data_IF_247762311192
#
_entry.id   IF_247762311192
#
_cell.length_a   1.000
_cell.length_b   1.000
_cell.length_c   1.000
_cell.angle_alpha   90.00
_cell.angle_beta   90.00
_cell.angle_gamma   90.00
#
_symmetry.space_group_name_H-M   'P 1'
#
loop_
_entity.id
_entity.type
_entity.pdbx_description
1 polymer ?
#
# COMPACT_ATOMS: atom_id res chain seq x y z
N UNK A 1 -31.34 -19.79 0.65
CA UNK A 1 -32.88 -20.66 0.69
C UNK A 1 -32.42 -21.45 -1.14
N UNK A 2 -32.44 -21.95 -1.12
CA UNK A 2 -32.47 -22.68 -2.78
C UNK A 2 -33.74 -22.58 -3.62
N UNK A 3 -33.23 -22.02 -5.08
CA UNK A 3 -33.77 -22.59 -5.91
C UNK A 3 -33.85 -23.60 -7.02
N UNK A 4 -34.65 -24.44 -5.86
CA UNK A 4 -35.48 -25.84 -7.03
C UNK A 4 -36.93 -25.50 -7.69
N UNK A 5 -36.69 -25.94 -9.00
CA UNK A 5 -37.41 -26.73 -10.12
C UNK A 5 -39.19 -25.85 -9.81
N UNK A 6 -39.60 -25.91 -10.96
CA UNK A 6 -40.85 -26.41 -11.58
C UNK A 6 -40.65 -26.36 -13.09
N UNK A 7 -41.01 -27.56 -13.11
CA UNK A 7 -40.93 -27.95 -14.51
C UNK A 7 -42.64 -28.10 -14.81
N UNK A 8 -43.23 -27.29 -15.37
CA UNK A 8 -44.75 -27.72 -16.13
C UNK A 8 -44.62 -27.61 -17.50
N UNK A 9 -45.37 -28.39 -18.83
CA UNK A 9 -45.59 -28.60 -19.39
C UNK A 9 -46.49 -27.39 -20.23
N UNK A 10 -46.04 -26.68 -21.18
CA UNK A 10 -46.74 -26.72 -22.50
C UNK A 10 -46.51 -26.35 -23.93
N UNK A 11 -47.08 -26.91 -25.07
CA UNK A 11 -46.50 -27.11 -25.99
C UNK A 11 -46.05 -25.84 -26.81
N UNK A 12 -45.35 -25.76 -28.12
CA UNK A 12 -45.03 -25.62 -29.05
C UNK A 12 -46.15 -24.39 -29.87
N UNK A 13 -45.08 -23.37 -29.98
CA UNK A 13 -45.31 -22.60 -30.73
C UNK A 13 -43.67 -21.60 -31.78
N UNK A 14 -42.98 -22.00 -32.80
CA UNK A 14 -41.91 -21.22 -33.10
C UNK A 14 -42.20 -20.13 -33.70
N UNK A 15 -41.08 -19.06 -33.02
CA UNK A 15 -40.78 -17.89 -32.79
C UNK A 15 -39.37 -17.85 -32.74
N UNK A 16 -38.42 -17.28 -33.70
CA UNK A 16 -37.02 -16.84 -33.78
C UNK A 16 -36.60 -15.98 -32.65
N UNK A 17 -36.78 -16.56 -30.62
CA UNK A 17 -36.33 -15.84 -29.65
C UNK A 17 -34.50 -15.33 -29.72
N UNK A 18 -34.14 -14.76 -30.04
CA UNK A 18 -32.68 -14.34 -29.86
C UNK A 18 -32.77 -14.49 -28.11
N UNK A 19 -32.11 -15.35 -27.87
CA UNK A 19 -31.62 -15.64 -26.01
C UNK A 19 -30.30 -15.16 -25.73
N UNK A 20 -30.88 -13.93 -25.65
CA UNK A 20 -30.07 -13.51 -24.39
C UNK A 20 -29.72 -13.90 -23.40
N UNK A 21 -28.65 -15.02 -23.15
CA UNK A 21 -28.33 -15.26 -22.12
C UNK A 21 -28.01 -14.13 -21.23
N UNK A 22 -28.83 -14.58 -20.25
CA UNK A 22 -27.92 -13.00 -19.36
C UNK A 22 -27.33 -13.59 -18.45
N UNK A 23 -26.22 -13.16 -18.54
CA UNK A 23 -25.10 -13.61 -17.27
C UNK A 23 -25.36 -13.06 -16.35
N UNK A 24 -25.90 -14.18 -15.31
CA UNK A 24 -26.00 -13.48 -13.72
C UNK A 24 -24.89 -13.29 -13.59
N UNK A 25 -24.54 -11.93 -12.99
CA UNK A 25 -23.39 -11.40 -12.42
C UNK A 25 -23.10 -12.42 -11.07
N UNK A 26 -22.34 -13.13 -10.92
CA UNK A 26 -21.94 -13.52 -9.48
C UNK A 26 -22.17 -12.47 -8.29
N UNK A 27 -22.70 -13.40 -7.19
CA UNK A 27 -23.02 -11.75 -6.10
C UNK A 27 -21.35 -11.89 -5.88
N UNK A 28 -20.72 -10.64 -5.21
CA UNK A 28 -19.39 -10.48 -4.78
C UNK A 28 -19.33 -11.20 -3.65
N UNK A 29 -17.42 -11.60 -3.73
CA UNK A 29 -17.37 -13.01 -2.75
C UNK A 29 -17.36 -11.49 -1.30
N UNK A 30 -18.04 -12.47 0.00
CA UNK A 30 -17.69 -11.28 0.62
C UNK A 30 -16.80 -12.45 2.30
N UNK A 31 -16.44 -13.41 1.47
CA UNK A 31 -15.33 -14.35 2.33
C UNK A 31 -13.99 -13.39 2.22
N UNK A 32 -13.10 -12.60 3.70
CA UNK A 32 -11.83 -12.84 3.56
C UNK A 32 -10.79 -14.45 2.56
N UNK A 33 -9.37 -13.97 1.79
CA UNK A 33 -8.64 -14.80 1.69
C UNK A 33 -8.38 -15.26 2.80
N UNK A 34 -7.50 -16.79 2.35
CA UNK A 34 -7.23 -17.43 3.30
C UNK A 34 -5.82 -16.85 3.39
N UNK A 35 -4.86 -16.91 4.89
CA UNK A 35 -3.66 -16.44 5.32
C UNK A 35 -3.03 -18.07 5.45
N UNK A 36 -2.28 -18.55 4.55
CA UNK A 36 -1.15 -19.78 4.80
C UNK A 36 -0.61 -19.53 5.77
N UNK A 37 -0.23 -20.57 6.30
CA UNK A 37 0.50 -21.11 7.64
C UNK A 37 1.88 -21.79 7.84
N UNK A 38 1.77 -22.21 6.65
CA UNK A 38 2.84 -22.97 5.93
C UNK A 38 3.45 -22.47 4.43
N UNK A 39 4.75 -23.07 4.32
CA UNK A 39 5.19 -23.06 2.65
C UNK A 39 4.37 -23.47 1.73
N UNK A 40 4.29 -24.87 1.44
CA UNK A 40 3.43 -25.57 0.68
C UNK A 40 2.08 -24.85 0.70
N UNK A 41 1.50 -24.60 1.27
CA UNK A 41 -0.15 -23.77 1.05
C UNK A 41 0.34 -22.19 0.99
N UNK A 42 1.49 -21.74 0.50
CA UNK A 42 1.92 -20.54 0.19
C UNK A 42 1.93 -20.99 -1.25
N UNK A 43 2.80 -21.82 -1.75
CA UNK A 43 3.25 -22.02 -2.81
C UNK A 43 1.69 -22.52 -3.91
N UNK A 44 0.89 -23.38 -3.31
CA UNK A 44 -0.11 -23.48 -3.73
C UNK A 44 -0.90 -22.52 -3.82
N UNK A 45 -1.08 -21.36 -3.06
CA UNK A 45 -1.57 -20.17 -2.88
C UNK A 45 -1.62 -19.53 -4.12
N UNK A 46 -0.15 -19.20 -4.41
CA UNK A 46 0.17 -18.48 -5.52
C UNK A 46 0.01 -18.75 -7.15
N UNK A 47 0.42 -20.29 -6.93
CA UNK A 47 -0.12 -20.55 -8.19
C UNK A 47 -1.50 -20.23 -9.06
N UNK A 48 -2.56 -20.62 -7.21
CA UNK A 48 -3.69 -20.47 -7.85
C UNK A 48 -4.10 -18.84 -8.67
N UNK A 49 -3.30 -17.61 -8.00
CA UNK A 49 -3.46 -16.52 -8.46
C UNK A 49 -3.47 -15.95 -10.09
N UNK A 50 -2.74 -16.67 -10.59
CA UNK A 50 -2.37 -16.72 -12.31
C UNK A 50 -4.11 -16.67 -12.62
N UNK A 51 -5.41 -17.04 -11.95
CA UNK A 51 -6.62 -17.42 -12.19
C UNK A 51 -7.15 -16.16 -11.67
N UNK A 52 -6.70 -15.82 -11.47
CA UNK A 52 -7.28 -14.31 -10.00
C UNK A 52 -7.98 -13.23 -11.38
N UNK A 53 -9.62 -13.13 -11.22
CA UNK A 53 -10.05 -11.66 -11.89
C UNK A 53 -9.62 -10.47 -11.16
N UNK A 54 -9.21 -9.36 -12.00
CA UNK A 54 -9.67 -8.15 -11.08
C UNK A 54 -10.27 -7.47 -10.82
N UNK A 55 -10.44 -6.99 -9.68
CA UNK A 55 -12.29 -6.27 -9.11
C UNK A 55 -12.67 -5.86 -9.72
N UNK A 56 -11.81 -4.42 -10.40
CA UNK A 56 -12.37 -3.84 -11.59
C UNK A 56 -11.75 -4.29 -12.72
N UNK A 57 -12.41 -4.02 -14.06
CA UNK A 57 -12.34 -4.48 -15.38
C UNK A 57 -10.51 -4.19 -15.89
N UNK A 58 -9.82 -5.23 -16.21
CA UNK A 58 -8.34 -4.79 -16.28
C UNK A 58 -8.71 -4.53 -17.90
N UNK A 59 -7.62 -3.52 -18.26
CA UNK A 59 -7.17 -3.29 -20.02
C UNK A 59 -6.99 -4.36 -20.51
N UNK A 60 -7.11 -4.82 -21.82
CA UNK A 60 -6.09 -5.74 -22.51
C UNK A 60 -4.94 -5.43 -23.05
N UNK A 61 -4.09 -6.18 -23.34
CA UNK A 61 -2.55 -5.80 -23.86
C UNK A 61 -2.74 -6.07 -25.16
N UNK A 62 -2.29 -4.41 -25.60
CA UNK A 62 -2.56 -4.38 -27.14
C UNK A 62 -1.77 -5.42 -28.05
N UNK A 63 -1.72 -5.83 -29.17
CA UNK A 63 -0.73 -6.95 -29.75
C UNK A 63 0.36 -5.97 -29.88
N UNK A 64 1.47 -5.74 -29.55
CA UNK A 64 2.60 -5.27 -30.20
C UNK A 64 3.06 -3.90 -29.21
N UNK A 65 2.29 -3.72 -28.06
CA UNK A 65 3.14 -3.23 -26.89
C UNK A 65 4.44 -3.05 -26.38
N UNK A 66 5.26 -2.19 -26.32
CA UNK A 66 6.71 -2.36 -25.57
C UNK A 66 6.80 -3.16 -24.51
N UNK A 67 7.08 -4.57 -24.22
CA UNK A 67 7.27 -5.26 -23.10
C UNK A 67 8.30 -4.30 -22.06
N UNK A 68 9.20 -3.97 -23.02
CA UNK A 68 9.74 -3.38 -21.72
C UNK A 68 9.19 -2.14 -20.99
N UNK A 69 7.85 -1.37 -21.55
CA UNK A 69 7.19 -0.91 -20.81
C UNK A 69 6.44 -1.16 -19.44
N UNK A 70 6.84 -1.25 -18.38
CA UNK A 70 6.33 -1.73 -17.24
C UNK A 70 4.81 -0.86 -16.92
N UNK A 71 4.74 0.14 -17.60
CA UNK A 71 3.54 0.60 -16.88
C UNK A 71 2.29 0.60 -17.70
N UNK A 72 2.82 0.22 -18.80
CA UNK A 72 1.81 -0.60 -19.34
C UNK A 72 1.23 -1.93 -19.93
N UNK A 73 2.57 -2.96 -19.43
CA UNK A 73 2.69 -4.12 -19.49
C UNK A 73 2.12 -4.95 -18.41
N UNK A 74 2.66 -4.29 -17.19
CA UNK A 74 2.18 -5.29 -16.07
C UNK A 74 0.77 -4.79 -15.58
N UNK A 75 0.17 -5.81 -14.72
CA UNK A 75 -1.43 -5.28 -14.66
C UNK A 75 -1.36 -4.54 -13.86
N UNK A 76 -0.35 -4.17 -12.27
CA UNK A 76 -0.60 -3.13 -11.73
C UNK A 76 -0.49 -1.54 -12.78
N UNK A 77 0.57 -1.55 -13.74
CA UNK A 77 0.93 0.02 -14.23
C UNK A 77 -0.34 -0.37 -14.91
N UNK A 78 -0.67 -1.36 -15.69
CA UNK A 78 -2.26 -1.05 -16.70
C UNK A 78 -3.50 -1.09 -15.75
N UNK A 79 -3.62 -1.06 -14.73
CA UNK A 79 -4.93 -1.26 -13.83
C UNK A 79 -4.25 0.61 -13.42
N UNK A 80 -3.50 1.23 -12.72
CA UNK A 80 -3.30 2.74 -12.67
C UNK A 80 -2.98 3.17 -13.60
N UNK A 81 -2.66 3.44 -14.93
CA UNK A 81 -2.99 4.16 -16.25
C UNK A 81 -4.60 4.25 -16.49
N UNK A 82 -5.40 3.36 -16.20
CA UNK A 82 -6.66 3.03 -16.85
C UNK A 82 -7.51 4.19 -15.68
N UNK A 83 -7.62 3.96 -14.31
CA UNK A 83 -8.04 4.37 -13.24
C UNK A 83 -7.98 5.63 -12.77
N UNK A 84 -6.48 5.78 -12.78
CA UNK A 84 -5.84 6.94 -11.65
C UNK A 84 -5.69 8.44 -12.97
N UNK A 85 -5.87 9.13 -12.14
CA UNK A 85 -4.97 10.28 -12.51
C UNK A 85 -3.80 10.57 -13.47
N UNK A 86 -3.54 11.17 -14.50
CA UNK A 86 -1.96 10.91 -14.98
C UNK A 86 -1.02 11.54 -14.22
N UNK A 87 -1.42 12.63 -13.66
CA UNK A 87 -0.27 13.74 -12.56
C UNK A 87 -0.42 12.43 -11.37
N UNK A 88 -1.09 11.41 -11.12
CA UNK A 88 -1.10 10.64 -10.01
C UNK A 88 0.32 9.62 -10.22
N UNK A 89 0.29 9.22 -11.88
CA UNK A 89 0.95 8.01 -11.59
C UNK A 89 1.99 8.82 -12.40
N UNK A 90 1.97 9.70 -13.24
CA UNK A 90 3.75 10.41 -13.53
C UNK A 90 4.56 10.82 -12.42
N UNK A 91 4.17 11.15 -10.89
CA UNK A 91 4.59 11.82 -10.08
C UNK A 91 5.00 10.38 -9.09
N UNK A 92 4.15 9.38 -8.93
CA UNK A 92 4.20 8.55 -8.36
C UNK A 92 5.18 7.83 -8.33
N UNK A 93 5.52 7.18 -7.33
CA UNK A 93 7.15 6.13 -6.88
C UNK A 93 7.30 5.12 -8.24
N UNK A 94 8.76 5.34 -8.76
CA UNK A 94 8.88 5.01 -9.96
C UNK A 94 8.80 5.51 -11.54
N UNK A 95 8.42 6.93 -10.99
CA UNK A 95 8.30 7.84 -12.33
C UNK A 95 9.74 8.51 -12.75
N UNK A 96 10.66 7.62 -12.23
CA UNK A 96 11.74 7.93 -12.99
C UNK A 96 11.39 8.70 -14.47
N UNK A 97 11.82 9.67 -15.50
CA UNK A 97 11.59 9.87 -16.76
C UNK A 97 12.33 8.77 -17.28
N UNK A 98 11.49 8.01 -18.04
CA UNK A 98 12.07 6.81 -18.63
C UNK A 98 12.45 7.25 -20.13
N UNK A 99 11.83 8.62 -20.48
CA UNK A 99 11.67 8.52 -21.85
C UNK A 99 13.49 9.52 -21.77
N UNK A 100 14.00 10.24 -20.62
CA UNK A 100 15.52 10.12 -21.09
C UNK A 100 16.34 9.58 -21.84
N UNK A 101 17.01 9.46 -22.75
CA UNK A 101 17.57 8.29 -23.84
C UNK A 101 18.74 7.91 -23.11
N UNK A 102 19.52 6.75 -22.47
CA UNK A 102 20.46 5.99 -21.76
C UNK A 102 22.00 6.48 -22.19
N UNK A 103 22.24 7.69 -21.17
CA UNK A 103 23.75 8.09 -21.32
C UNK A 103 24.33 6.57 -21.61
N UNK A 104 25.06 6.86 -22.52
CA UNK A 104 26.30 5.80 -22.81
C UNK A 104 27.31 5.85 -21.60
N UNK A 105 27.62 4.46 -21.09
CA UNK A 105 28.17 4.36 -20.47
C UNK A 105 27.22 3.94 -18.44
N UNK A 106 25.85 4.29 -18.70
CA UNK A 106 25.33 3.33 -17.39
C UNK A 106 25.20 2.11 -17.08
N UNK A 107 25.59 1.74 -15.75
CA UNK A 107 25.47 0.75 -15.74
C UNK A 107 24.02 0.09 -15.89
N UNK A 108 23.78 -1.02 -15.77
CA UNK A 108 22.33 -1.99 -16.59
C UNK A 108 21.27 -1.11 -15.15
N UNK A 109 20.09 -1.15 -15.89
CA UNK A 109 19.29 -0.49 -15.26
C UNK A 109 18.36 -1.80 -14.44
N UNK A 110 18.98 -0.91 -12.95
CA UNK A 110 17.99 -1.66 -12.23
C UNK A 110 16.78 -1.64 -12.34
N UNK A 111 15.58 -2.72 -12.02
CA UNK A 111 14.76 -2.90 -12.54
C UNK A 111 14.00 -1.29 -11.76
N UNK A 112 12.94 -0.70 -12.42
CA UNK A 112 12.41 0.54 -11.39
C UNK A 112 11.84 0.38 -10.36
N UNK A 113 11.40 -0.94 -9.81
CA UNK A 113 10.89 -0.77 -8.52
C UNK A 113 11.71 0.19 -7.10
N UNK A 114 12.88 0.21 -7.45
CA UNK A 114 14.28 0.52 -6.54
C UNK A 114 13.68 2.01 -6.50
N UNK A 115 13.65 2.52 -5.39
CA UNK A 115 14.05 4.16 -5.65
C UNK A 115 15.53 4.32 -5.08
N UNK A 116 16.14 4.69 -6.05
CA UNK A 116 17.57 4.71 -6.14
C UNK A 116 17.64 5.90 -6.58
N UNK A 117 17.86 6.73 -5.35
CA UNK A 117 18.63 8.44 -5.64
C UNK A 117 20.03 8.12 -5.07
N UNK A 118 21.07 9.54 -5.43
CA UNK A 118 21.72 9.40 -5.30
C UNK A 118 21.60 9.43 -3.32
N UNK A 119 22.51 8.33 -2.49
CA UNK A 119 22.49 8.71 -0.90
C UNK A 119 21.74 7.59 -0.48
N UNK A 120 20.69 7.11 -1.03
CA UNK A 120 20.31 5.58 -0.50
C UNK A 120 20.89 4.73 -1.02
N UNK A 121 21.98 3.74 0.04
CA UNK A 121 22.59 2.92 -0.29
C UNK A 121 22.12 1.66 0.64
N UNK A 122 20.60 1.14 0.91
CA UNK A 122 20.12 0.05 1.57
C UNK A 122 20.17 -0.76 -0.11
N UNK A 123 20.93 -2.19 -0.24
CA UNK A 123 20.64 -3.00 -1.74
C UNK A 123 19.46 -3.23 -1.85
N UNK A 124 19.04 -3.76 -3.14
CA UNK A 124 18.10 -4.34 -3.84
C UNK A 124 17.78 -4.94 -3.08
N UNK A 125 18.51 -6.18 -2.77
CA UNK A 125 17.76 -7.68 -2.73
C UNK A 125 17.46 -7.59 -1.16
N UNK A 126 17.95 -7.24 -0.31
CA UNK A 126 17.71 -6.78 1.07
C UNK A 126 16.02 -5.90 1.24
N UNK A 127 15.81 -4.99 0.49
CA UNK A 127 14.63 -4.53 0.10
C UNK A 127 13.80 -4.84 -0.27
N UNK A 128 13.95 -5.81 -1.03
CA UNK A 128 13.07 -7.20 -1.81
C UNK A 128 12.91 -8.13 -0.71
N UNK A 129 13.66 -8.59 0.30
CA UNK A 129 12.94 -9.16 1.49
C UNK A 129 12.29 -8.43 2.47
N UNK A 130 12.57 -7.66 3.05
CA UNK A 130 11.49 -6.43 3.06
C UNK A 130 9.89 -6.06 2.90
N UNK A 131 10.18 -6.24 1.85
CA UNK A 131 8.53 -5.82 0.91
C UNK A 131 8.14 -6.87 0.85
N UNK A 132 8.92 -8.42 0.96
CA UNK A 132 8.32 -9.34 0.76
C UNK A 132 7.31 -9.96 2.29
N UNK A 133 8.23 -9.68 3.84
CA UNK A 133 7.77 -9.55 4.44
C UNK A 133 6.17 -8.59 4.73
N UNK A 134 6.37 -7.47 3.97
CA UNK A 134 5.34 -6.87 4.34
C UNK A 134 3.90 -7.01 3.60
N UNK A 135 4.63 -7.88 1.81
CA UNK A 135 3.35 -8.56 1.40
C UNK A 135 2.72 -9.32 2.22
N UNK A 136 3.58 -10.22 3.21
CA UNK A 136 3.05 -11.38 3.78
C UNK A 136 2.10 -11.39 5.18
N UNK A 137 2.91 -10.02 5.72
CA UNK A 137 2.07 -9.61 6.93
C UNK A 137 0.20 -8.74 6.63
N UNK A 138 1.10 -8.43 5.05
CA UNK A 138 -0.55 -7.73 5.22
C UNK A 138 -1.65 -8.69 3.60
N UNK A 139 -1.13 -10.39 3.89
CA UNK A 139 -1.49 -11.31 2.63
C UNK A 139 -2.00 -10.58 1.68
N UNK A 140 -0.65 -9.65 0.57
CA UNK A 140 -0.97 -9.14 -0.58
C UNK A 140 -0.23 -10.61 -1.45
N UNK A 141 -1.15 -11.17 -1.78
CA UNK A 141 -0.81 -12.31 -2.65
C UNK A 141 -0.17 -12.47 -4.16
N UNK A 142 -0.01 -10.68 -5.27
CA UNK A 142 0.21 -10.59 -5.75
C UNK A 142 1.46 -9.94 -5.86
N UNK A 143 1.67 -9.22 -5.00
CA UNK A 143 2.84 -8.68 -4.35
C UNK A 143 4.14 -9.97 -3.82
N UNK A 144 3.67 -10.54 -3.16
CA UNK A 144 4.49 -12.03 -2.63
C UNK A 144 4.71 -12.75 -3.55
N UNK A 145 4.24 -12.92 -4.80
CA UNK A 145 4.87 -13.48 -5.75
C UNK A 145 5.44 -12.44 -6.62
N UNK A 146 5.55 -11.45 -6.87
CA UNK A 146 6.31 -10.91 -7.26
C UNK A 146 7.66 -10.74 -6.67
N UNK A 147 7.84 -10.49 -5.40
CA UNK A 147 8.90 -10.50 -4.73
C UNK A 147 9.40 -12.31 -4.60
N UNK A 148 8.79 -12.62 -4.49
CA UNK A 148 9.27 -14.40 -4.94
C UNK A 148 10.26 -14.34 -5.82
N UNK A 149 9.84 -14.08 -7.06
CA UNK A 149 10.42 -13.86 -8.41
C UNK A 149 11.81 -13.06 -8.26
N UNK A 150 11.65 -11.91 -7.59
CA UNK A 150 12.75 -11.44 -7.51
C UNK A 150 13.87 -12.05 -6.51
N UNK A 151 13.64 -12.15 -5.63
CA UNK A 151 14.34 -12.93 -4.53
C UNK A 151 15.23 -14.11 -5.33
N UNK A 152 14.80 -14.85 -5.98
CA UNK A 152 15.21 -15.98 -6.60
C UNK A 152 16.35 -15.24 -8.11
N UNK A 153 15.81 -14.50 -8.57
CA UNK A 153 16.89 -13.59 -9.97
C UNK A 153 17.75 -12.82 -8.96
N UNK A 154 17.71 -12.49 -7.86
CA UNK A 154 18.94 -12.17 -7.15
C UNK A 154 19.61 -13.19 -6.37
N UNK A 155 19.41 -14.57 -6.84
CA UNK A 155 20.47 -15.90 -6.33
C UNK A 155 19.55 -16.26 -4.98
N UNK A 156 18.52 -15.77 -4.37
CA UNK A 156 17.78 -16.58 -3.21
C UNK A 156 17.48 -18.68 -3.07
N UNK A 157 17.70 -19.33 -2.82
CA UNK A 157 17.32 -20.29 -2.70
C UNK A 157 15.61 -20.10 -2.20
N UNK A 158 15.11 -21.53 -2.56
CA UNK A 158 13.61 -21.51 -1.82
C UNK A 158 13.70 -21.40 -0.15
N UNK A 159 15.09 -22.25 0.45
CA UNK A 159 15.13 -22.45 1.79
C UNK A 159 15.35 -21.01 2.71
N UNK A 160 16.15 -20.05 1.93
CA UNK A 160 16.36 -18.73 2.33
C UNK A 160 15.21 -18.37 2.30
N UNK A 161 14.19 -18.00 1.53
CA UNK A 161 12.93 -17.38 0.96
C UNK A 161 11.97 -17.98 2.08
N UNK A 162 11.71 -19.54 2.42
CA UNK A 162 10.98 -19.81 3.47
C UNK A 162 11.57 -19.89 4.81
N UNK A 163 12.61 -19.05 5.34
CA UNK A 163 13.16 -19.11 6.15
C UNK A 163 12.56 -17.43 6.66
N UNK A 164 12.76 -16.59 5.61
CA UNK A 164 11.85 -15.55 5.94
C UNK A 164 10.36 -15.56 7.11
N UNK A 165 9.63 -16.34 6.36
CA UNK A 165 8.50 -16.89 7.19
C UNK A 165 8.86 -17.26 8.21
N UNK A 166 9.72 -17.95 9.14
CA UNK A 166 9.15 -19.09 9.52
C UNK A 166 11.09 -19.24 10.29
N UNK A 167 12.50 -18.69 10.35
CA UNK A 167 13.35 -18.63 10.94
C UNK A 167 14.37 -17.50 10.69
N UNK A 168 14.18 -16.51 11.19
CA UNK A 168 15.36 -15.38 11.41
C UNK A 168 16.59 -15.56 11.59
N UNK A 169 16.43 -16.71 12.51
CA UNK A 169 17.49 -16.56 13.16
C UNK A 169 18.99 -16.85 12.03
N UNK A 170 18.56 -17.08 11.01
CA UNK A 170 20.03 -17.52 9.63
C UNK A 170 19.92 -16.51 9.17
N UNK A 171 19.04 -15.25 9.40
CA UNK A 171 20.00 -13.94 8.53
C UNK A 171 21.06 -13.33 9.60
N UNK A 172 21.60 -12.55 8.87
CA UNK A 172 22.43 -11.67 10.13
C UNK A 172 21.72 -10.53 10.91
N UNK A 173 22.60 -10.20 12.03
CA UNK A 173 22.07 -9.20 12.81
C UNK A 173 21.15 -8.01 12.58
N UNK A 174 21.68 -7.07 11.58
CA UNK A 174 21.19 -5.91 11.01
C UNK A 174 19.90 -6.54 10.23
N UNK A 175 19.76 -7.54 9.44
CA UNK A 175 18.61 -8.11 8.70
C UNK A 175 17.39 -8.54 9.94
N UNK A 176 18.05 -9.27 10.69
CA UNK A 176 17.04 -9.43 12.21
C UNK A 176 16.40 -8.02 12.48
N UNK A 177 17.65 -7.13 12.86
CA UNK A 177 16.50 -5.78 13.45
C UNK A 177 16.00 -5.28 12.28
N UNK A 178 15.88 -5.28 10.76
CA UNK A 178 15.31 -4.94 9.83
C UNK A 178 13.84 -5.86 9.70
N UNK A 179 13.86 -6.57 9.62
CA UNK A 179 12.61 -7.74 9.60
C UNK A 179 11.66 -7.68 11.21
N UNK A 180 12.26 -7.85 12.42
CA UNK A 180 11.45 -7.28 13.25
C UNK A 180 10.76 -5.60 13.09
N UNK A 181 11.79 -4.97 13.21
CA UNK A 181 11.43 -3.40 12.78
C UNK A 181 10.05 -2.83 11.29
N UNK A 182 10.29 -4.10 10.13
CA UNK A 182 9.34 -3.77 9.01
C UNK A 182 7.83 -4.60 10.04
N UNK A 183 7.96 -5.82 10.54
CA UNK A 183 6.71 -5.90 11.20
C UNK A 183 6.18 -5.37 11.87
N UNK A 184 6.68 -4.70 12.66
CA UNK A 184 6.22 -3.68 13.89
C UNK A 184 5.65 -2.62 13.13
N UNK A 185 6.23 -2.32 12.52
CA UNK A 185 5.58 -1.05 11.42
C UNK A 185 4.82 -0.93 10.44
N UNK A 186 4.39 -2.28 10.13
CA UNK A 186 3.10 -2.82 9.49
C UNK A 186 1.94 -2.85 9.75
N UNK A 187 2.11 -3.87 11.02
CA UNK A 187 1.26 -4.40 12.09
C UNK A 187 0.66 -2.93 12.94
N UNK A 188 1.44 -2.38 13.54
CA UNK A 188 1.35 -1.80 15.33
C UNK A 188 2.08 -0.30 14.90
N UNK A 189 1.69 0.28 13.75
CA UNK A 189 2.22 1.93 13.05
C UNK A 189 2.04 3.09 14.30
N UNK A 190 1.30 2.65 15.10
CA UNK A 190 0.54 3.92 16.33
C UNK A 190 1.16 3.22 17.46
N UNK A 191 2.04 2.30 17.83
CA UNK A 191 2.74 1.37 18.97
C UNK A 191 4.01 1.69 19.06
N UNK A 192 5.17 2.53 18.16
CA UNK A 192 6.42 2.43 17.81
C UNK A 192 6.24 3.66 18.90
N UNK A 193 8.27 3.29 19.52
CA UNK A 193 8.17 3.99 20.31
C UNK A 193 10.19 4.16 19.62
N UNK A 194 10.89 4.72 20.47
CA UNK A 194 12.09 5.33 20.39
C UNK A 194 13.46 4.11 20.24
N UNK A 195 12.44 2.90 21.24
CA UNK A 195 13.53 1.92 21.13
C UNK A 195 13.00 0.62 20.03
N UNK A 196 12.33 0.95 18.96
CA UNK A 196 12.04 0.62 17.85
C UNK A 196 13.31 1.24 16.84
N UNK A 197 13.53 2.38 17.01
CA UNK A 197 14.64 3.23 16.10
C UNK A 197 15.98 2.94 16.61
N UNK A 198 15.79 2.71 17.70
CA UNK A 198 17.01 3.01 18.81
C UNK A 198 17.55 1.15 18.42
N UNK A 199 16.39 -0.01 18.29
CA UNK A 199 17.10 -1.07 17.85
C UNK A 199 18.05 -1.21 16.21
N UNK A 200 17.91 -0.17 15.74
CA UNK A 200 18.31 -0.12 14.21
C UNK A 200 19.76 0.26 14.45
N UNK A 201 19.96 1.83 15.25
CA UNK A 201 21.22 2.48 15.55
C UNK A 201 22.03 1.40 15.01
N UNK A 202 22.52 0.34 15.89
CA UNK A 202 24.08 -0.21 15.82
C UNK A 202 24.55 -0.67 13.92
N UNK A 203 23.39 -0.71 13.07
CA UNK A 203 23.76 -1.03 12.13
C UNK A 203 23.26 -0.32 10.82
N UNK A 204 22.06 0.59 11.02
CA UNK A 204 22.11 1.60 10.22
C UNK A 204 22.72 3.44 10.69
N UNK A 205 22.76 3.69 9.53
CA UNK A 205 23.13 5.53 9.91
C UNK A 205 21.68 5.66 9.62
N UNK A 206 21.62 7.22 10.01
CA UNK A 206 20.31 7.83 10.26
C UNK A 206 19.69 8.14 8.63
N UNK A 207 20.34 8.52 7.55
CA UNK A 207 19.68 8.65 6.26
C UNK A 207 19.25 6.68 5.73
N UNK A 208 20.01 5.26 6.41
CA UNK A 208 19.60 4.33 6.22
C UNK A 208 18.33 4.26 6.95
N UNK A 209 18.05 4.77 7.65
CA UNK A 209 16.67 4.65 9.07
C UNK A 209 15.90 5.32 8.08
N UNK A 210 16.38 5.99 7.59
CA UNK A 210 15.02 7.16 6.81
C UNK A 210 14.73 6.39 5.82
N UNK A 211 15.78 5.56 4.75
CA UNK A 211 15.72 5.13 4.06
C UNK A 211 14.28 3.50 4.31
N UNK A 212 14.73 2.92 5.68
CA UNK A 212 14.20 1.83 5.81
C UNK A 212 12.50 2.15 5.88
N UNK A 213 12.54 3.14 6.79
CA UNK A 213 11.00 3.58 7.19
C UNK A 213 10.26 4.25 6.14
N UNK A 214 10.62 4.94 5.06
CA UNK A 214 10.35 5.47 3.90
C UNK A 214 9.56 4.23 2.98
N UNK A 215 10.57 2.87 2.95
CA UNK A 215 10.66 2.24 2.00
C UNK A 215 9.45 1.11 2.55
N UNK A 216 9.11 0.74 3.69
CA UNK A 216 8.44 -0.27 4.39
C UNK A 216 6.85 0.42 4.55
N UNK A 217 6.81 1.81 4.56
CA UNK A 217 6.00 2.40 4.44
C UNK A 217 4.92 2.61 3.25
N UNK A 218 5.98 2.93 1.93
CA UNK A 218 5.56 2.65 0.39
C UNK A 218 5.30 1.09 0.20
N UNK A 219 5.50 0.26 0.97
CA UNK A 219 5.36 -0.87 0.85
C UNK A 219 3.86 -1.41 1.12
N UNK A 220 3.52 -1.08 2.32
CA UNK A 220 2.79 -1.08 2.71
C UNK A 220 1.59 -0.55 1.72
N UNK A 221 1.31 0.52 1.15
CA UNK A 221 0.08 1.04 0.33
C UNK A 221 0.25 0.44 -0.90
N UNK A 222 1.59 -0.24 -1.82
CA UNK A 222 1.45 -0.75 -2.17
C UNK A 222 0.70 -1.93 -2.40
N UNK A 223 0.81 -2.97 -1.09
CA UNK A 223 0.50 -3.95 -0.98
C UNK A 223 -1.13 -3.75 -0.97
N UNK A 224 -1.88 -2.88 -0.21
CA UNK A 224 -3.38 -2.15 0.62
C UNK A 224 -3.74 -1.77 -1.56
N UNK A 225 -3.20 -1.26 -2.22
CA UNK A 225 -3.54 -0.95 -3.23
C UNK A 225 -3.94 -2.37 -4.72
N UNK A 226 -3.29 -3.03 -4.70
CA UNK A 226 -2.87 -4.25 -5.13
C UNK A 226 -4.18 -5.34 -5.17
N UNK A 227 -4.01 -5.54 -3.44
CA UNK A 227 -4.77 -6.23 -3.01
C UNK A 227 -6.36 -5.87 -2.93
N UNK A 228 -6.15 -4.75 -2.81
CA UNK A 228 -7.99 -4.18 -2.75
C UNK A 228 -8.84 -4.66 -4.69
N UNK A 229 -7.30 -4.06 -5.34
CA UNK A 229 -7.56 -3.51 -6.70
C UNK A 229 -8.04 -5.21 -7.14
N UNK A 230 -7.45 -6.57 -6.51
CA UNK A 230 -7.89 -7.75 -6.99
C UNK A 230 -6.75 -8.14 -7.96
N UNK A 231 -5.45 -7.62 -7.82
CA UNK A 231 -4.71 -7.49 -9.27
C UNK A 231 -4.16 -8.93 -9.15
N UNK A 232 -4.45 -10.02 -10.55
CA UNK A 232 -3.99 -11.19 -11.08
C UNK A 232 -2.44 -11.09 -10.86
N UNK A 233 -1.90 -12.38 -11.42
CA UNK A 233 -0.35 -12.64 -11.55
C UNK A 233 0.11 -11.95 -12.72
N UNK A 234 1.05 -11.51 -12.74
CA UNK A 234 1.47 -10.88 -14.49
C UNK A 234 1.78 -12.11 -14.98
N UNK A 235 1.34 -12.56 -16.47
CA UNK A 235 1.40 -13.15 -17.16
C UNK A 235 3.04 -13.77 -17.84
N UNK A 236 3.90 -14.49 -17.50
CA UNK A 236 5.07 -14.22 -17.45
C UNK A 236 6.10 -14.65 -16.71
N UNK A 237 5.64 -14.32 -15.49
CA UNK A 237 6.10 -14.01 -14.37
C UNK A 237 6.44 -15.42 -13.63
N UNK A 238 7.67 -16.11 -13.57
CA UNK A 238 8.28 -17.09 -13.24
C UNK A 238 8.12 -18.39 -14.61
N UNK A 239 7.94 -17.50 -15.85
CA UNK A 239 7.97 -18.37 -17.14
C UNK A 239 9.04 -18.02 -17.45
N UNK A 240 10.13 -17.55 -16.84
CA UNK A 240 11.60 -16.90 -17.57
C UNK A 240 12.03 -18.62 -16.58
N UNK A 241 12.85 -19.50 -17.05
CA UNK A 241 13.21 -20.78 -16.33
C UNK A 241 14.29 -20.51 -15.70
N UNK A 242 14.38 -19.55 -14.51
CA UNK A 242 15.05 -19.85 -13.37
C UNK A 242 14.95 -20.99 -13.03
N UNK A 243 16.18 -21.98 -12.98
CA UNK A 243 16.09 -23.28 -12.46
C UNK A 243 15.72 -23.51 -10.84
N UNK A 244 14.94 -22.68 -10.44
CA UNK A 244 14.86 -22.15 -9.05
C UNK A 244 13.35 -22.59 -8.15
N UNK A 245 12.64 -23.81 -9.07
CA UNK A 245 11.93 -24.37 -8.59
C UNK A 245 12.38 -25.73 -7.85
N UNK A 246 13.56 -25.33 -6.76
CA UNK A 246 14.50 -26.26 -6.28
C UNK A 246 13.00 -26.41 -5.30
N UNK A 247 12.64 -27.66 -4.54
CA UNK A 247 11.61 -27.99 -3.47
C UNK A 247 12.47 -27.82 -2.43
N UNK A 248 11.55 -26.88 -1.54
CA UNK A 248 11.75 -26.10 -0.27
C UNK A 248 12.41 -27.86 0.59
N UNK A 249 13.29 -27.76 1.46
CA UNK A 249 13.43 -28.52 2.12
C UNK A 249 12.62 -28.79 3.25
N UNK A 250 12.69 -30.40 3.43
CA UNK A 250 12.17 -30.89 4.56
C UNK A 250 12.09 -30.15 6.08
N UNK A 251 13.57 -29.58 6.01
CA UNK A 251 13.03 -28.64 7.39
C UNK A 251 12.42 -27.66 7.24
N UNK A 252 12.00 -26.47 6.12
CA UNK A 252 11.03 -25.81 6.25
C UNK A 252 9.44 -26.20 5.81
N UNK A 253 9.31 -27.21 5.41
CA UNK A 253 7.88 -27.85 4.69
C UNK A 253 6.79 -27.83 5.56
N UNK A 254 7.16 -27.75 6.87
CA UNK A 254 6.46 -28.06 8.14
C UNK A 254 6.30 -26.98 8.90
N UNK A 255 7.23 -25.76 8.77
CA UNK A 255 7.36 -25.01 10.31
C UNK A 255 6.20 -24.11 9.59
N UNK A 256 5.76 -23.32 10.99
CA UNK A 256 5.13 -22.46 10.88
C UNK A 256 5.25 -20.77 10.48
N UNK A 257 4.53 -20.31 10.11
CA UNK A 257 5.06 -18.90 10.19
C UNK A 257 5.47 -18.13 11.47
N UNK A 258 6.29 -17.44 11.84
CA UNK A 258 6.59 -16.53 12.91
C UNK A 258 6.52 -14.90 12.59
N UNK A 259 5.73 -14.51 11.15
CA UNK A 259 5.62 -13.25 10.75
C UNK A 259 4.54 -12.57 11.53
N UNK A 260 3.32 -13.21 11.82
CA UNK A 260 1.66 -12.74 12.60
C UNK A 260 2.66 -12.63 14.25
N UNK A 261 2.09 -11.57 14.39
CA UNK A 261 1.98 -11.60 16.00
C UNK A 261 1.32 -12.32 16.62
N UNK A 262 1.85 -13.02 17.58
CA UNK A 262 1.08 -13.82 18.20
C UNK A 262 -0.12 -13.72 18.89
N UNK A 263 -0.53 -11.99 19.05
CA UNK A 263 -1.84 -11.70 19.96
C UNK A 263 -2.15 -9.96 19.01
N UNK A 264 -3.00 -9.96 17.90
CA UNK A 264 -3.29 -8.85 17.39
C UNK A 264 -4.35 -8.17 18.99
N UNK A 265 -4.36 -6.94 19.11
CA UNK A 265 -4.98 -6.52 19.76
C UNK A 265 -5.98 -5.96 18.64
N UNK A 266 -7.46 -6.39 18.96
CA UNK A 266 -8.22 -5.41 17.95
C UNK A 266 -8.12 -3.73 18.48
N UNK A 267 -7.80 -2.96 17.38
CA UNK A 267 -8.01 -1.30 17.41
C UNK A 267 -9.74 -1.30 17.88
N UNK A 268 -9.41 -0.69 19.29
CA UNK A 268 -10.37 -0.09 19.96
C UNK A 268 -11.40 0.88 19.24
N UNK A 269 -12.38 1.53 19.57
CA UNK A 269 -13.05 2.68 19.04
C UNK A 269 -12.61 3.77 19.21
N UNK A 270 -12.62 4.53 17.99
CA UNK A 270 -12.10 6.08 17.83
C UNK A 270 -11.98 6.68 19.17
N UNK A 271 -11.18 7.30 19.30
CA UNK A 271 -10.82 8.61 20.57
C UNK A 271 -11.59 9.23 20.27
N UNK A 272 -12.58 9.76 21.63
CA UNK A 272 -13.11 11.08 21.67
C UNK A 272 -12.49 12.23 21.04
N UNK A 273 -13.31 13.52 21.16
CA UNK A 273 -12.54 14.80 20.35
C UNK A 273 -11.59 15.28 21.15
N UNK A 274 -11.92 15.48 22.45
CA UNK A 274 -11.09 15.96 23.84
C UNK A 274 -9.51 14.99 23.78
N UNK A 275 -9.40 13.61 23.44
CA UNK A 275 -8.47 12.90 23.67
C UNK A 275 -8.02 13.40 22.69
N UNK A 276 -8.24 13.23 21.10
CA UNK A 276 -7.75 13.90 20.51
C UNK A 276 -7.23 14.42 20.13
N UNK A 277 -7.65 16.01 20.45
CA UNK A 277 -6.98 17.01 20.32
C UNK A 277 -6.17 17.83 21.48
N UNK A 278 -6.25 17.14 23.06
CA UNK A 278 -4.91 16.55 23.63
C UNK A 278 -3.94 16.22 22.87
N UNK A 279 -3.87 14.60 22.03
CA UNK A 279 -3.01 14.07 21.52
C UNK A 279 -2.28 15.01 19.92
N UNK A 280 -2.68 16.32 19.60
CA UNK A 280 -1.86 16.88 18.56
C UNK A 280 -1.53 18.10 19.36
N UNK A 281 -2.17 18.60 20.17
CA UNK A 281 -1.15 19.64 21.31
C UNK A 281 0.13 18.58 21.89
N UNK A 282 0.12 17.40 22.48
CA UNK A 282 1.29 15.92 22.64
C UNK A 282 1.95 16.22 20.96
N UNK A 283 1.67 16.24 19.60
CA UNK A 283 2.04 15.67 18.60
C UNK A 283 2.99 17.26 18.74
N UNK A 284 2.75 18.37 18.41
CA UNK A 284 3.44 19.59 18.26
C UNK A 284 4.67 19.44 19.45
N UNK A 285 4.90 19.34 20.69
CA UNK A 285 6.10 18.58 21.12
C UNK A 285 6.91 17.99 20.84
N UNK A 286 6.44 17.00 19.84
CA UNK A 286 7.49 15.65 19.67
C UNK A 286 8.82 16.10 19.02
N UNK A 287 9.75 14.92 19.72
CA UNK A 287 10.80 15.00 19.22
C UNK A 287 11.51 14.03 18.13
N UNK A 288 11.84 14.00 16.99
CA UNK A 288 11.52 13.36 15.72
C UNK A 288 12.87 12.42 16.17
N UNK A 289 12.58 10.96 15.98
CA UNK A 289 13.90 9.76 16.18
C UNK A 289 14.86 9.93 15.71
N UNK A 290 14.62 10.70 14.72
CA UNK A 290 15.81 10.87 13.41
C UNK A 290 16.56 12.26 13.33
N UNK A 291 17.80 12.34 13.00
CA UNK A 291 18.44 13.90 13.08
C UNK A 291 18.00 14.09 12.19
N UNK A 292 16.87 15.23 11.60
CA UNK A 292 16.92 15.92 10.87
C UNK A 292 17.99 17.11 10.30
N UNK A 293 18.08 17.24 9.05
CA UNK A 293 19.08 18.18 8.37
C UNK A 293 18.43 19.34 9.10
N UNK A 294 19.39 21.00 9.11
CA UNK A 294 19.47 22.02 9.82
C UNK A 294 18.48 22.56 8.31
N UNK A 295 17.58 23.07 9.04
CA UNK A 295 16.22 24.38 8.23
C UNK A 295 17.25 24.76 6.79
N UNK A 296 18.57 25.12 7.00
CA UNK A 296 19.22 25.80 5.44
C UNK A 296 19.59 24.72 4.77
N UNK A 297 20.05 23.82 5.38
CA UNK A 297 20.66 22.46 4.28
C UNK A 297 19.67 21.75 3.40
N UNK A 298 18.53 21.85 4.39
CA UNK A 298 17.24 21.07 4.36
C UNK A 298 16.45 21.79 2.58
N UNK A 299 16.23 23.21 2.66
CA UNK A 299 15.98 24.01 1.82
C UNK A 299 17.28 23.98 0.85
N UNK A 300 18.41 23.90 0.72
CA UNK A 300 19.22 23.91 0.06
C UNK A 300 19.08 22.47 -1.06
N UNK A 301 18.88 21.49 0.10
CA UNK A 301 19.21 20.25 -0.68
C UNK A 301 17.27 20.14 -1.91
N UNK A 302 16.38 20.65 -1.22
CA UNK A 302 15.52 20.89 -1.75
C UNK A 302 14.78 21.74 -2.59
N UNK A 303 15.87 22.92 -2.74
CA UNK A 303 15.87 23.86 -3.56
C UNK A 303 14.75 24.66 -3.13
N UNK A 304 14.38 25.15 -2.04
CA UNK A 304 13.45 25.82 -1.34
C UNK A 304 13.79 26.83 -0.99
N UNK A 305 13.16 28.18 -1.43
CA UNK A 305 13.20 29.64 -1.22
C UNK A 305 13.02 29.83 0.39
N UNK A 306 13.37 30.85 0.72
CA UNK A 306 13.27 30.93 2.44
C UNK A 306 11.38 31.68 2.95
N UNK A 307 11.15 31.46 1.80
CA UNK A 307 9.43 31.82 2.12
C UNK A 307 8.50 30.72 1.67
N UNK A 308 9.25 29.91 1.23
CA UNK A 308 8.72 28.30 1.04
C UNK A 308 8.43 27.61 2.28
N UNK A 309 7.16 27.40 2.41
CA UNK A 309 6.98 26.41 3.82
C UNK A 309 8.06 25.07 3.88
N UNK A 310 8.55 24.98 4.73
CA UNK A 310 9.56 23.43 5.00
C UNK A 310 9.06 22.66 5.77
N UNK A 311 7.68 21.70 5.71
CA UNK A 311 6.80 20.75 6.92
C UNK A 311 8.17 19.96 7.28
N UNK A 312 8.03 19.02 8.85
CA UNK A 312 9.34 18.78 9.36
C UNK A 312 9.53 17.14 8.69
N UNK A 313 8.04 16.86 7.88
CA UNK A 313 8.37 15.91 6.61
C UNK A 313 9.28 15.85 6.01
N UNK A 314 9.15 16.69 5.37
CA UNK A 314 10.07 17.14 4.14
C UNK A 314 11.54 17.36 4.48
N UNK A 315 11.58 18.11 5.85
CA UNK A 315 12.91 18.01 6.46
C UNK A 315 13.94 16.62 7.24
N UNK A 316 12.32 15.84 7.21
CA UNK A 316 13.12 14.04 7.04
C UNK A 316 13.63 13.38 6.10
N UNK A 317 12.95 13.54 4.86
CA UNK A 317 13.18 13.41 3.50
C UNK A 317 14.36 13.88 2.96
N UNK A 318 14.89 15.23 3.37
CA UNK A 318 16.03 15.82 2.35
C UNK A 318 17.42 14.91 2.58
N UNK A 319 17.11 13.84 3.52
CA UNK A 319 18.61 12.95 2.98
C UNK A 319 18.42 13.18 1.25
N UNK A 320 17.16 12.53 0.83
CA UNK A 320 16.53 12.27 -0.46
C UNK A 320 15.93 12.97 -1.31
N UNK A 321 16.46 14.03 -1.72
CA UNK A 321 15.91 15.56 -2.41
C UNK A 321 14.50 14.92 -3.54
N UNK A 322 15.34 14.11 -4.06
CA UNK A 322 14.56 13.99 -5.31
C UNK A 322 13.16 13.18 -4.81
N UNK A 323 13.20 12.38 -3.54
CA UNK A 323 12.45 11.67 -3.37
C UNK A 323 10.72 12.41 -2.47
N UNK A 324 12.01 13.47 -2.34
CA UNK A 324 11.24 14.66 -0.98
C UNK A 324 10.35 15.07 -2.12
N UNK A 325 10.86 15.50 -3.26
CA UNK A 325 10.08 16.92 -4.14
C UNK A 325 8.71 15.75 -4.60
N UNK A 326 9.11 14.90 -5.32
CA UNK A 326 8.81 14.09 -5.89
C UNK A 326 7.24 13.50 -5.05
N UNK A 327 7.33 13.59 -3.66
CA UNK A 327 6.05 12.96 -2.60
C UNK A 327 5.72 14.23 -2.27
N UNK A 328 5.71 15.60 -2.24
CA UNK A 328 5.46 16.83 -2.13
C UNK A 328 4.21 16.74 -3.28
N UNK A 329 4.73 17.11 -4.93
CA UNK A 329 4.24 17.56 -5.88
C UNK A 329 3.03 15.96 -5.80
N UNK A 330 3.19 15.08 -5.76
CA UNK A 330 2.30 13.56 -5.40
C UNK A 330 1.59 13.83 -4.36
N UNK A 331 1.72 14.12 -3.00
CA UNK A 331 0.68 14.59 -2.62
C UNK A 331 -0.47 15.75 -2.60
N UNK A 332 0.14 16.92 -3.30
CA UNK A 332 -0.52 17.79 -3.97
C UNK A 332 -1.63 17.62 -4.94
N UNK A 333 -1.15 17.03 -6.09
CA UNK A 333 -1.69 16.68 -6.77
C UNK A 333 -3.04 15.53 -6.38
N UNK A 334 -2.95 14.55 -5.61
CA UNK A 334 -3.78 14.10 -5.02
C UNK A 334 -4.87 14.42 -4.24
N UNK A 335 -4.11 15.65 -3.37
CA UNK A 335 -5.11 16.47 -3.08
C UNK A 335 -6.03 16.96 -3.50
N UNK A 336 -5.17 17.65 -5.23
CA UNK A 336 -6.15 19.04 -5.75
C UNK A 336 -6.69 18.04 -7.16
N UNK A 337 -6.27 17.39 -7.53
CA UNK A 337 -6.43 16.69 -8.58
C UNK A 337 -7.46 15.14 -8.24
N UNK A 338 -8.13 14.83 -9.78
CA UNK A 338 -8.75 13.80 -9.60
C UNK A 338 -10.57 14.06 -10.13
N UNK A 339 -11.19 12.65 -9.61
CA UNK A 339 -12.92 13.07 -10.20
C UNK A 339 -13.82 13.50 -8.59
N UNK A 340 -12.79 12.71 -7.80
CA UNK A 340 -13.21 12.49 -6.16
C UNK A 340 -13.28 14.18 -5.93
N UNK A 341 -14.82 14.59 -4.74
CA UNK A 341 -14.29 15.92 -4.72
C UNK A 341 -13.23 15.89 -3.78
N UNK A 342 -12.42 16.94 -3.71
CA UNK A 342 -11.14 17.82 -2.34
C UNK A 342 -11.87 17.06 -1.03
N UNK A 343 -13.06 17.25 -0.73
CA UNK A 343 -13.95 17.18 0.71
C UNK A 343 -13.76 15.88 0.89
N UNK A 344 -14.12 15.06 -0.06
CA UNK A 344 -14.27 13.38 0.15
C UNK A 344 -12.86 12.84 0.22
N UNK A 345 -11.70 12.97 -0.48
CA UNK A 345 -10.12 13.11 -0.26
C UNK A 345 -10.28 13.29 1.21
N UNK A 346 -10.12 14.65 1.88
CA UNK A 346 -10.06 15.18 3.15
C UNK A 346 -10.64 14.18 4.11
N UNK A 347 -11.94 13.57 3.86
CA UNK A 347 -12.42 13.00 5.15
C UNK A 347 -12.18 11.10 4.61
N UNK A 348 -11.31 10.65 3.52
CA UNK A 348 -10.50 10.16 3.73
C UNK A 348 -9.31 9.60 4.58
N UNK A 349 -8.43 10.69 4.20
CA UNK A 349 -7.07 11.31 4.95
C UNK A 349 -7.37 11.49 6.59
N UNK A 350 -8.50 11.70 6.79
CA UNK A 350 -8.86 11.96 7.94
C UNK A 350 -9.22 10.25 8.89
N UNK A 351 -10.03 9.82 7.90
CA UNK A 351 -10.41 8.70 8.81
C UNK A 351 -8.92 7.63 8.82
N UNK A 352 -8.30 7.50 7.90
CA UNK A 352 -7.04 6.92 7.65
C UNK A 352 -6.07 7.44 8.74
N UNK A 353 -5.89 8.97 9.10
CA UNK A 353 -4.75 9.12 10.22
C UNK A 353 -5.61 8.51 11.21
N UNK A 354 -6.66 9.08 11.47
CA UNK A 354 -7.61 8.43 12.77
C UNK A 354 -7.29 7.28 13.31
N UNK A 355 -7.68 6.35 12.16
CA UNK A 355 -7.52 4.38 12.60
C UNK A 355 -6.09 4.43 13.07
N UNK A 356 -4.89 5.41 12.04
CA UNK A 356 -3.47 4.73 12.24
C UNK A 356 -2.81 4.97 13.91
N UNK A 357 -4.23 6.57 14.14
CA UNK A 357 -3.84 6.91 15.53
C UNK A 357 -2.15 8.03 15.06
N UNK A 358 -2.23 8.27 13.65
CA UNK A 358 -1.47 9.25 13.07
C UNK A 358 -1.82 10.66 13.36
N UNK A 359 -1.08 11.48 14.55
CA UNK A 359 -1.67 12.44 15.21
C UNK A 359 -1.02 13.92 14.23
N UNK A 360 0.44 13.62 13.81
CA UNK A 360 0.40 13.99 12.79
C UNK A 360 0.03 14.67 11.53
N UNK A 361 -0.32 13.66 11.07
CA UNK A 361 -1.45 13.41 9.61
C UNK A 361 -2.68 13.57 9.63
N UNK A 362 -3.26 13.34 10.96
CA UNK A 362 -4.61 13.78 11.48
C UNK A 362 -4.94 15.33 11.23
N UNK A 363 -3.75 15.77 12.14
CA UNK A 363 -3.78 17.25 12.17
C UNK A 363 -4.17 17.98 11.03
N UNK A 364 -3.01 17.46 9.76
CA UNK A 364 -3.17 18.60 8.61
C UNK A 364 -4.04 17.96 7.56
N UNK A 365 -4.68 17.00 8.03
CA UNK A 365 -5.98 16.34 7.25
C UNK A 365 -7.42 17.14 7.95
N UNK A 366 -7.57 17.59 9.34
CA UNK A 366 -8.01 17.90 9.92
C UNK A 366 -8.16 19.61 9.43
N UNK A 367 -7.13 19.88 8.94
CA UNK A 367 -7.22 21.43 8.60
C UNK A 367 -6.96 21.94 7.42
N UNK A 368 -7.17 20.82 6.32
CA UNK A 368 -7.66 20.88 5.29
C UNK A 368 -8.88 19.85 5.29
N UNK A 369 -9.73 19.83 6.18
CA UNK A 369 -10.92 19.82 6.30
C UNK A 369 -11.49 20.71 6.67
N UNK A 370 -11.03 21.77 7.40
CA UNK A 370 -11.70 23.08 7.87
C UNK A 370 -11.28 24.23 6.30
N UNK A 371 -10.49 23.59 5.70
CA UNK A 371 -10.09 25.16 5.02
C UNK A 371 -11.36 24.27 3.40
N UNK A 372 -11.42 23.42 3.89
CA UNK A 372 -12.92 22.99 2.32
C UNK A 372 -14.00 23.30 2.89
N UNK A 373 -14.30 23.79 4.43
CA UNK A 373 -15.91 23.99 5.21
C UNK A 373 -16.22 22.91 5.67
N UNK A 374 -15.74 21.86 6.70
CA UNK A 374 -15.91 20.53 7.02
C UNK A 374 -15.83 21.57 8.53
N UNK A 375 -17.05 20.85 9.43
CA UNK A 375 -16.93 21.37 10.74
C UNK A 375 -15.78 20.35 11.35
N UNK A 376 -15.69 20.28 13.04
CA UNK A 376 -15.37 19.43 13.98
C UNK A 376 -16.67 18.45 14.05
N UNK A 377 -17.74 19.35 14.15
CA UNK A 377 -18.52 18.11 14.77
C UNK A 377 -19.13 17.11 13.24
N UNK A 378 -18.51 17.51 12.14
CA UNK A 378 -18.96 16.40 11.41
C UNK A 378 -17.89 15.21 11.66
N UNK A 379 -16.47 15.88 11.59
CA UNK A 379 -15.39 14.89 11.33
C UNK A 379 -15.14 14.14 12.91
N UNK A 380 -16.10 14.14 13.97
CA UNK A 380 -16.01 13.52 14.94
C UNK A 380 -17.34 13.14 15.65
N UNK A 381 -18.24 13.03 14.00
CA UNK A 381 -19.99 12.66 14.49
C UNK A 381 -19.48 10.68 14.47
N UNK A 382 -20.43 9.94 15.07
CA UNK A 382 -20.03 8.65 15.22
C UNK A 382 -20.65 8.33 14.20
N UNK A 383 -19.75 7.25 13.60
CA UNK A 383 -20.32 6.45 11.98
C UNK A 383 -21.52 6.30 12.31
N UNK A 384 -22.70 6.84 11.41
CA UNK A 384 -23.99 6.48 10.90
C UNK A 384 -24.93 7.34 12.24
N UNK A 385 -24.60 8.15 12.28
CA UNK A 385 -25.14 9.07 13.56
C UNK A 385 -25.23 10.51 12.59
N UNK A 386 -24.02 11.51 11.63
CA UNK A 386 -24.69 12.23 10.65
C UNK A 386 -25.31 12.13 9.51
N UNK A 387 -26.47 12.53 9.79
CA UNK A 387 -27.55 12.81 9.26
C UNK A 387 -26.87 13.85 7.80
N UNK A 388 -25.83 14.33 8.27
CA UNK A 388 -24.89 15.46 7.20
C UNK A 388 -24.32 15.06 6.24
N UNK A 389 -23.70 13.77 6.45
CA UNK A 389 -22.10 12.92 5.76
C UNK A 389 -23.39 12.62 4.36
N UNK A 390 -22.56 12.53 2.97
CA UNK A 390 -23.56 12.02 2.45
C UNK A 390 -23.18 10.84 2.22
N UNK A 391 -24.45 9.58 1.64
CA UNK A 391 -24.38 8.45 1.51
C UNK A 391 -22.73 7.38 1.07
N UNK A 392 -22.64 8.29 -0.23
CA UNK A 392 -21.26 7.93 -0.81
C UNK A 392 -19.91 8.52 0.15
N UNK A 393 -19.38 9.47 0.80
CA UNK A 393 -18.43 9.93 1.76
C UNK A 393 -18.61 8.70 3.19
N UNK A 394 -19.80 8.32 3.77
CA UNK A 394 -19.66 7.28 4.42
C UNK A 394 -19.24 5.80 4.02
N UNK A 395 -19.73 5.51 2.73
CA UNK A 395 -19.17 4.47 2.37
C UNK A 395 -17.59 4.30 1.59
N UNK A 396 -16.83 5.61 1.22
CA UNK A 396 -15.39 5.72 1.40
C UNK A 396 -14.64 5.48 2.83
N UNK A 397 -15.11 6.06 3.47
CA UNK A 397 -14.75 6.66 4.90
C UNK A 397 -14.42 4.90 5.72
N UNK A 398 -15.85 4.41 5.36
CA UNK A 398 -15.81 2.95 6.31
C UNK A 398 -14.63 1.81 5.26
N UNK A 399 -14.45 1.86 3.84
CA UNK A 399 -13.57 1.63 3.29
C UNK A 399 -12.68 1.76 3.77
N UNK A 400 -12.23 2.78 3.90
CA UNK A 400 -10.64 3.29 4.12
C UNK A 400 -10.18 3.01 5.76
N UNK A 401 -11.27 2.59 6.43
CA UNK A 401 -11.06 2.27 7.70
C UNK A 401 -10.78 0.71 7.92
N UNK A 402 -11.45 0.21 7.09
CA UNK A 402 -11.49 -1.31 6.90
C UNK A 402 -10.11 -1.65 6.24
N UNK A 403 -9.70 -1.23 4.93
CA UNK A 403 -8.24 -1.29 4.74
C UNK A 403 -7.20 -0.98 5.45
N UNK A 404 -7.42 0.16 6.24
CA UNK A 404 -6.54 0.88 7.10
C UNK A 404 -6.16 -0.42 8.69
N UNK A 405 -7.40 -0.73 8.95
CA UNK A 405 -7.07 -1.50 10.01
C UNK A 405 -7.09 -3.40 10.16
N UNK A 406 -8.14 -3.33 9.02
CA UNK A 406 -8.09 -4.64 8.32
C UNK A 406 -7.64 -5.19 6.73
N UNK A 407 -6.34 -5.24 7.03
CA UNK A 407 -5.68 -5.11 5.25
C UNK A 407 -6.38 -6.62 4.89
N UNK A 408 -5.83 -7.35 5.13
CA UNK A 408 -5.82 -8.62 4.98
C UNK A 408 -6.89 -9.22 5.02
N UNK A 409 -8.60 -8.72 5.32
CA UNK A 409 -9.92 -9.11 5.59
C UNK A 409 -10.66 -8.28 4.58
N UNK A 410 -9.80 -7.37 3.11
CA UNK A 410 -10.29 -7.31 1.94
C UNK A 410 -11.16 -8.04 1.12
N UNK A 411 -12.58 -8.04 0.69
CA UNK A 411 -12.93 -8.99 0.00
C UNK A 411 -13.70 -8.42 -1.14
N UNK A 412 -14.24 -8.80 -2.58
CA UNK A 412 -15.27 -8.41 -3.52
C UNK A 412 -15.84 -7.58 -3.34
N UNK A 413 -16.70 -8.19 -2.31
CA UNK A 413 -18.08 -7.51 -1.69
C UNK A 413 -17.61 -5.93 -1.00
N UNK A 414 -16.09 -5.53 -0.74
CA UNK A 414 -15.61 -4.15 0.00
C UNK A 414 -15.95 -3.42 -1.60
N UNK A 415 -15.44 -3.53 -2.46
CA UNK A 415 -15.44 -3.24 -3.73
C UNK A 415 -16.82 -2.59 -4.48
N UNK A 416 -17.71 -3.94 -4.18
CA UNK A 416 -18.66 -3.69 -4.81
C UNK A 416 -19.89 -2.32 -4.11
N UNK A 417 -19.42 -2.49 -2.87
CA UNK A 417 -20.46 -1.28 -1.97
C UNK A 417 -19.84 -0.43 -2.13
N UNK A 418 -18.34 -0.19 -2.85
CA UNK A 418 -18.01 1.34 -3.28
C UNK A 418 -18.76 1.52 -4.51
N UNK A 419 -18.97 0.79 -5.49
CA UNK A 419 -19.41 0.85 -6.84
C UNK A 419 -20.68 0.88 -7.10
N UNK A 420 -21.94 0.71 -6.17
CA UNK A 420 -22.98 1.27 -5.62
C UNK A 420 -22.86 2.63 -5.51
N UNK A 421 -22.31 3.87 -5.31
CA UNK A 421 -21.63 5.02 -5.00
C UNK A 421 -20.65 5.89 -5.61
N UNK A 422 -19.63 5.35 -6.22
CA UNK A 422 -18.80 5.55 -7.51
C UNK A 422 -18.74 4.70 -8.53
N UNK A 423 -18.23 5.30 -9.74
CA UNK A 423 -17.79 5.03 -11.00
C UNK A 423 -16.39 4.45 -10.54
N UNK A 424 -15.96 3.04 -11.43
CA UNK A 424 -14.61 2.52 -10.98
C UNK A 424 -13.61 3.10 -11.48
N UNK A 425 -13.80 4.21 -11.88
CA UNK A 425 -12.69 5.14 -11.81
C UNK A 425 -12.34 6.02 -10.57
N UNK A 426 -13.44 6.85 -9.68
CA UNK A 426 -13.42 7.45 -8.39
C UNK A 426 -13.62 6.21 -7.46
N UNK A 427 -14.15 5.34 -7.44
CA UNK A 427 -13.85 3.98 -6.85
C UNK A 427 -12.19 3.71 -6.82
N UNK A 428 -11.13 3.05 -7.82
CA UNK A 428 -10.22 3.09 -7.61
C UNK A 428 -9.25 4.66 -7.19
N UNK A 429 -9.56 5.88 -7.30
CA UNK A 429 -9.27 6.92 -6.69
C UNK A 429 -9.35 6.60 -5.11
N UNK A 430 -10.84 6.33 -4.27
CA UNK A 430 -10.87 6.37 -2.75
C UNK A 430 -9.87 5.41 -2.33
N UNK A 431 -9.84 4.00 -2.79
CA UNK A 431 -8.44 3.05 -2.80
C UNK A 431 -7.04 3.70 -2.70
N UNK A 432 -6.93 4.61 -3.89
CA UNK A 432 -5.40 4.77 -4.02
C UNK A 432 -5.29 6.24 -2.36
N UNK A 433 -5.92 6.70 -2.62
CA UNK A 433 -6.00 8.29 -1.43
C UNK A 433 -5.94 7.43 -0.08
N UNK A 434 -6.45 6.33 0.57
CA UNK A 434 -6.46 5.44 1.20
C UNK A 434 -5.04 4.80 1.38
N UNK A 435 -4.73 4.33 0.38
CA UNK A 435 -3.47 3.70 0.27
C UNK A 435 -2.12 4.72 0.83
N UNK A 436 -1.97 5.68 0.45
CA UNK A 436 -1.00 6.91 -0.12
C UNK A 436 -1.11 7.72 1.81
N UNK A 437 -2.31 7.57 1.98
CA UNK A 437 -2.34 7.77 3.78
C UNK A 437 -1.60 7.14 4.57
N UNK A 438 -2.22 5.75 4.50
CA UNK A 438 -1.53 4.76 5.04
C UNK A 438 0.14 4.60 5.05
N UNK A 439 0.64 5.00 4.04
CA UNK A 439 1.85 5.17 4.11
C UNK A 439 2.36 6.76 4.57
N UNK A 440 1.98 7.60 4.41
CA UNK A 440 1.95 8.71 4.95
C UNK A 440 2.47 8.91 6.49
N UNK A 441 1.29 8.06 7.05
CA UNK A 441 0.81 8.35 8.49
C UNK A 441 2.17 7.00 8.99
N UNK A 442 2.49 6.17 8.41
CA UNK A 442 3.47 5.33 8.85
C UNK A 442 4.75 5.94 8.92
N UNK A 443 5.06 6.54 7.81
CA UNK A 443 6.05 7.75 7.77
C UNK A 443 6.28 8.37 8.83
N UNK A 444 5.87 8.97 9.07
CA UNK A 444 5.24 10.25 9.80
C UNK A 444 5.73 9.80 11.63
N UNK A 445 4.47 9.10 11.74
CA UNK A 445 4.46 8.34 12.92
C UNK A 445 5.78 7.40 13.38
N UNK A 446 6.51 6.32 12.58
CA UNK A 446 7.79 6.15 13.26
C UNK A 446 8.77 7.24 13.33
N UNK A 447 8.55 7.80 12.35
CA UNK A 447 9.65 8.85 12.85
C UNK A 447 9.51 9.95 13.85
N UNK A 448 8.38 10.13 14.29
CA UNK A 448 7.57 10.68 15.65
C UNK A 448 8.09 12.38 15.18
N UNK A 449 7.36 12.52 13.69
CA UNK A 449 7.38 13.47 13.69
C UNK A 449 6.68 14.96 14.53
N UNK A 450 6.90 15.69 14.73
CA UNK A 450 6.02 17.03 15.25
C UNK A 450 5.38 18.21 14.09
N UNK A 451 3.81 18.31 14.65
CA UNK A 451 3.19 19.10 13.91
C UNK A 451 3.88 20.50 13.71
N UNK A 452 3.58 21.45 12.66
CA UNK A 452 3.67 22.53 12.54
C UNK A 452 2.82 23.41 13.57
#
# INVERSE_FOLDING_TARGET
>A
MSCRRKLSWIMSLLMSGVFISGVCAEEPERTPKVVPQTRPEMKSLLEGLKQRTARLPLPELKPGMDKSDLRSTVNNGRMRNLYLPAEWTSTSWGGANRNAPPTQGAAPRTPSYAINEPGMTLDYAFKTRLFWLVSRLNNCQYCLGHQEHKLHTAGMDDDSIAALDSDWSVFPANEQAALEFTRRLTVFPHEFTDADINALRPHFNEAQIVELVQTIAQYNSTNRWTDSMGIPQDQGFGEAKVELDTPTSAKYQKRPTIVFPKTEKARGEWEPRDVVLTAFEAARSREPRVKLLSDAAAREALQLSADVPLPTWQRAMAYFPQSARRQGEHRKAVAELGRLSPRTKARIMWSVARENRAWYSAQLARESCHKLGLTDDELFAPAGQSGAVPAADQAAVAFARKLTSKPRQMTDGDIADLLKHYSAAETAEVVYVACMSNSFDRFTEALNLRSE
#
